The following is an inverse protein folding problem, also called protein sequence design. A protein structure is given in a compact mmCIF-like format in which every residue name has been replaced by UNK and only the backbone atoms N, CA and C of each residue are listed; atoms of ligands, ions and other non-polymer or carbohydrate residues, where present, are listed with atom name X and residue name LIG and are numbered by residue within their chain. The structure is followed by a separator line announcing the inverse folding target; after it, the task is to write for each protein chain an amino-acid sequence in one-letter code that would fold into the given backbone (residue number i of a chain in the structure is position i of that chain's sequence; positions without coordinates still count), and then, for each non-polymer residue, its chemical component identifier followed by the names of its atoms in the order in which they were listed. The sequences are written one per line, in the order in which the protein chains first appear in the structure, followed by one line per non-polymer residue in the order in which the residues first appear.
data_IF_841527184267
#
_entry.id   IF_841527184267
#
_cell.length_a   1.000
_cell.length_b   1.000
_cell.length_c   1.000
_cell.angle_alpha   90.00
_cell.angle_beta   90.00
_cell.angle_gamma   90.00
#
_symmetry.space_group_name_H-M   'P 1'
#
loop_
_entity.id
_entity.type
_entity.pdbx_description
1 polymer ?
#
# COMPACT_ATOMS: atom_id res chain seq x y z
N UNK A 1 -0.46 53.94 -1.43
CA UNK A 1 0.08 52.79 -1.67
C UNK A 1 -1.00 51.71 -2.75
N UNK A 2 -1.41 52.42 -3.58
CA UNK A 2 -2.46 51.36 -4.38
C UNK A 2 -2.36 50.45 -4.32
N UNK A 3 -3.32 49.22 -3.94
CA UNK A 3 -3.35 48.00 -3.72
C UNK A 3 -3.46 47.56 -4.86
N UNK A 4 -2.83 46.87 -5.87
CA UNK A 4 -2.78 46.15 -7.10
C UNK A 4 -3.35 45.15 -7.10
N UNK A 5 -5.11 45.07 -6.82
CA UNK A 5 -5.79 43.80 -7.04
C UNK A 5 -5.26 42.42 -8.34
N UNK A 6 -4.39 41.67 -8.46
CA UNK A 6 -4.61 41.03 -9.20
C UNK A 6 -6.06 40.00 -9.52
N UNK A 7 -6.16 40.55 -11.06
CA UNK A 7 -7.11 40.18 -11.50
C UNK A 7 -6.96 38.44 -11.45
N UNK A 8 -7.35 37.92 -10.42
CA UNK A 8 -7.45 35.59 -11.38
C UNK A 8 -8.45 36.03 -12.52
N UNK A 9 -7.33 35.26 -13.99
CA UNK A 9 -8.10 35.39 -14.85
C UNK A 9 -9.36 33.91 -14.96
N UNK A 10 -10.59 34.56 -15.22
CA UNK A 10 -11.58 33.22 -15.01
C UNK A 10 -11.02 31.86 -15.94
N UNK A 11 -11.19 31.13 -15.55
CA UNK A 11 -10.79 29.54 -15.73
C UNK A 11 -11.75 29.61 -17.22
N UNK A 12 -10.74 29.06 -17.76
CA UNK A 12 -11.12 28.85 -18.98
C UNK A 12 -12.30 27.99 -19.27
N UNK A 13 -13.12 28.00 -20.06
CA UNK A 13 -14.56 27.15 -20.23
C UNK A 13 -14.45 26.39 -21.82
N UNK A 14 -14.59 25.44 -21.37
CA UNK A 14 -15.64 24.57 -23.20
C UNK A 14 -16.09 25.48 -23.98
N UNK A 15 -17.06 26.56 -23.79
CA UNK A 15 -17.50 27.33 -24.55
C UNK A 15 -16.21 28.62 -24.95
N UNK A 16 -15.20 28.84 -24.21
CA UNK A 16 -14.01 29.65 -24.68
C UNK A 16 -13.48 28.89 -25.84
N UNK A 17 -13.15 27.54 -25.71
CA UNK A 17 -12.68 27.19 -26.67
C UNK A 17 -13.33 26.45 -27.55
N UNK A 18 -15.05 26.31 -27.87
CA UNK A 18 -15.68 26.79 -28.71
C UNK A 18 -15.41 27.81 -29.73
N UNK A 19 -15.54 29.14 -28.75
CA UNK A 19 -15.70 30.06 -29.71
C UNK A 19 -14.30 30.41 -30.69
N UNK A 20 -13.60 29.67 -29.47
CA UNK A 20 -11.95 30.07 -30.65
C UNK A 20 -11.42 28.90 -31.41
N UNK A 21 -11.94 28.25 -31.61
CA UNK A 21 -11.92 27.02 -32.54
C UNK A 21 -12.90 26.94 -33.85
N UNK A 22 -14.22 27.82 -32.87
CA UNK A 22 -15.18 27.98 -34.24
C UNK A 22 -15.98 26.73 -34.89
N UNK A 23 -16.56 26.22 -33.62
CA UNK A 23 -17.59 25.08 -33.38
C UNK A 23 -18.29 24.73 -32.09
N UNK A 24 -19.29 23.97 -32.36
CA UNK A 24 -20.34 23.53 -31.20
C UNK A 24 -19.03 23.38 -30.09
N UNK A 25 -20.20 23.07 -28.92
CA UNK A 25 -19.31 22.59 -27.78
C UNK A 25 -19.70 21.36 -27.35
N UNK A 26 -20.68 20.87 -28.31
CA UNK A 26 -20.57 19.34 -28.45
C UNK A 26 -19.46 19.02 -29.19
N UNK A 27 -18.96 19.45 -30.16
CA UNK A 27 -17.53 19.31 -31.28
C UNK A 27 -16.57 19.56 -30.31
N UNK A 28 -16.43 20.51 -29.27
CA UNK A 28 -14.82 20.43 -28.32
C UNK A 28 -14.88 19.15 -27.25
N UNK A 29 -16.30 18.97 -27.09
CA UNK A 29 -16.46 17.63 -26.09
C UNK A 29 -16.45 16.80 -26.68
N UNK A 30 -16.46 15.99 -28.30
CA UNK A 30 -16.47 14.81 -28.52
C UNK A 30 -14.91 15.21 -29.05
N UNK A 31 -13.93 15.67 -29.58
CA UNK A 31 -12.53 16.05 -30.04
C UNK A 31 -11.75 15.89 -28.58
N UNK A 32 -12.26 16.30 -27.28
CA UNK A 32 -11.08 16.39 -26.11
C UNK A 32 -11.38 15.11 -25.33
N UNK A 33 -12.27 14.41 -25.72
CA UNK A 33 -12.53 13.14 -25.00
C UNK A 33 -12.46 11.98 -25.83
N UNK A 34 -11.72 12.12 -27.13
CA UNK A 34 -11.80 11.60 -28.15
C UNK A 34 -12.80 9.88 -28.34
N UNK A 35 -14.17 10.64 -28.39
CA UNK A 35 -15.63 9.76 -28.42
C UNK A 35 -15.40 9.56 -29.93
N UNK A 36 -14.98 7.80 -30.39
CA UNK A 36 -15.16 7.55 -31.86
C UNK A 36 -16.70 7.87 -32.05
N UNK A 37 -17.74 8.32 -31.45
CA UNK A 37 -18.76 7.62 -31.47
C UNK A 37 -19.79 8.90 -32.95
N UNK A 38 -18.73 10.15 -33.10
CA UNK A 38 -19.08 11.10 -34.27
C UNK A 38 -17.90 11.44 -35.16
N UNK A 39 -17.88 11.13 -36.07
CA UNK A 39 -16.75 11.72 -37.42
C UNK A 39 -17.01 12.69 -37.37
N UNK A 40 -14.99 12.99 -36.79
CA UNK A 40 -14.95 14.88 -36.92
C UNK A 40 -13.87 15.07 -38.04
N UNK A 41 -13.34 15.47 -38.46
CA UNK A 41 -12.95 15.73 -39.81
C UNK A 41 -11.08 16.32 -38.56
N UNK A 42 -10.00 15.71 -39.33
CA UNK A 42 -8.30 16.05 -38.79
C UNK A 42 -8.48 17.18 -38.63
N UNK A 43 -8.86 18.46 -39.33
CA UNK A 43 -8.47 19.76 -39.42
C UNK A 43 -9.05 20.39 -38.31
N UNK A 44 -10.53 19.52 -38.43
CA UNK A 44 -11.18 20.22 -37.00
C UNK A 44 -10.83 19.97 -35.50
N UNK A 45 -10.47 18.48 -35.35
CA UNK A 45 -9.68 18.12 -34.24
C UNK A 45 -8.37 18.82 -33.80
N UNK A 46 -7.80 19.24 -34.86
CA UNK A 46 -6.37 20.19 -34.58
C UNK A 46 -6.88 21.65 -34.66
N UNK A 47 -7.77 22.27 -34.63
CA UNK A 47 -8.36 23.38 -34.62
C UNK A 47 -8.70 23.21 -32.53
N UNK A 48 -9.76 22.58 -32.47
CA UNK A 48 -9.96 22.74 -31.20
C UNK A 48 -8.88 22.20 -30.33
N UNK A 49 -7.87 21.32 -30.54
CA UNK A 49 -6.91 20.97 -29.91
C UNK A 49 -5.68 22.44 -29.56
N UNK A 50 -5.73 23.13 -30.84
CA UNK A 50 -5.23 24.42 -30.82
C UNK A 50 -5.12 25.64 -29.98
N UNK A 51 -6.56 25.57 -29.83
CA UNK A 51 -7.59 26.66 -29.10
C UNK A 51 -7.65 26.18 -27.75
N UNK A 52 -7.79 24.79 -27.18
CA UNK A 52 -7.51 24.29 -26.07
C UNK A 52 -6.12 24.78 -25.16
N UNK A 53 -4.97 24.39 -26.41
CA UNK A 53 -3.58 24.69 -25.68
C UNK A 53 -3.61 26.23 -25.67
N UNK A 54 -3.79 26.78 -26.37
CA UNK A 54 -3.89 28.50 -26.70
C UNK A 54 -4.46 28.90 -24.81
N UNK A 55 -5.91 28.84 -24.65
CA UNK A 55 -6.36 29.18 -24.10
C UNK A 55 -6.04 28.33 -22.40
N UNK A 56 -5.24 27.49 -22.25
CA UNK A 56 -4.47 26.75 -21.02
C UNK A 56 -6.00 25.89 -20.56
N UNK A 57 -6.82 25.67 -21.39
CA UNK A 57 -8.45 24.73 -21.14
C UNK A 57 -7.69 23.81 -20.78
N UNK A 58 -8.11 22.52 -19.47
CA UNK A 58 -7.97 21.79 -19.19
C UNK A 58 -9.53 21.32 -18.62
N UNK A 59 -9.71 20.04 -19.59
CA UNK A 59 -11.35 19.40 -19.35
C UNK A 59 -11.59 19.03 -17.64
N UNK A 60 -12.45 19.94 -17.56
CA UNK A 60 -12.79 18.98 -15.96
C UNK A 60 -13.28 17.60 -15.62
N UNK A 61 -12.27 16.91 -15.19
CA UNK A 61 -12.72 15.33 -14.24
C UNK A 61 -14.02 15.43 -13.88
N UNK A 62 -14.74 15.93 -13.29
CA UNK A 62 -15.89 16.00 -13.21
C UNK A 62 -16.90 16.10 -13.59
N UNK A 63 -16.66 17.16 -14.93
CA UNK A 63 -17.40 17.14 -15.89
C UNK A 63 -17.60 16.25 -17.07
N UNK A 64 -16.24 15.40 -16.59
CA UNK A 64 -16.12 14.24 -17.69
C UNK A 64 -16.99 13.47 -16.72
N UNK A 65 -16.86 12.83 -15.71
CA UNK A 65 -17.32 11.99 -15.11
C UNK A 65 -19.04 11.96 -14.75
N UNK A 66 -19.53 13.65 -15.05
CA UNK A 66 -21.21 13.24 -14.84
C UNK A 66 -21.98 12.91 -16.06
N UNK A 67 -20.80 12.86 -17.58
CA UNK A 67 -21.10 12.68 -19.02
C UNK A 67 -21.51 11.52 -18.79
N UNK A 68 -20.11 10.88 -18.31
CA UNK A 68 -19.63 9.52 -18.67
C UNK A 68 -20.48 8.20 -17.99
N UNK A 69 -21.15 8.75 -16.35
CA UNK A 69 -21.54 8.18 -15.84
C UNK A 69 -20.26 7.66 -14.30
N UNK A 70 -19.11 7.40 -14.84
CA UNK A 70 -18.17 7.26 -14.13
C UNK A 70 -16.75 8.02 -14.09
N UNK A 71 -16.29 7.86 -12.89
CA UNK A 71 -14.82 8.76 -13.01
C UNK A 71 -13.94 7.35 -13.04
N UNK A 72 -12.51 8.04 -13.64
CA UNK A 72 -11.61 6.95 -13.67
C UNK A 72 -10.84 6.98 -12.55
N UNK A 73 -11.37 7.75 -11.69
CA UNK A 73 -10.43 7.53 -10.32
C UNK A 73 -10.39 5.94 -9.75
N UNK A 74 -9.08 5.76 -9.10
CA UNK A 74 -8.92 4.57 -8.40
C UNK A 74 -8.55 5.39 -6.91
N UNK A 75 -9.06 5.17 -5.75
CA UNK A 75 -9.09 5.55 -4.22
C UNK A 75 -8.33 4.96 -3.78
N UNK A 76 -7.48 5.40 -3.32
CA UNK A 76 -6.34 4.39 -2.38
C UNK A 76 -6.50 5.36 -0.50
N UNK A 77 -7.29 4.63 0.05
CA UNK A 77 -6.90 5.30 1.71
C UNK A 77 -4.97 5.59 1.83
N UNK A 78 -4.80 6.58 2.16
CA UNK A 78 -3.27 6.78 2.37
C UNK A 78 -2.74 6.10 3.85
N UNK A 79 -1.40 5.24 4.24
CA UNK A 79 -1.34 4.45 5.34
C UNK A 79 -1.49 4.92 6.72
N UNK A 80 -2.44 4.54 7.54
CA UNK A 80 -1.77 5.38 8.92
C UNK A 80 -0.87 4.70 9.59
N UNK A 81 0.24 4.14 8.97
CA UNK A 81 1.30 3.38 9.80
C UNK A 81 2.17 3.88 9.05
N UNK A 82 3.79 4.30 9.32
CA UNK A 82 4.93 4.44 8.53
C UNK A 82 5.20 3.08 7.56
N UNK A 83 5.15 3.78 6.41
CA UNK A 83 5.79 2.69 5.49
C UNK A 83 6.51 2.92 4.79
N UNK A 84 7.83 1.63 4.71
CA UNK A 84 8.82 0.93 4.32
C UNK A 84 9.03 1.32 2.60
N UNK A 85 10.22 1.42 2.32
CA UNK A 85 10.67 1.34 0.51
C UNK A 85 10.10 0.39 0.03
N UNK A 86 9.40 -0.54 0.01
CA UNK A 86 8.61 -1.72 0.00
C UNK A 86 7.30 -1.17 -1.08
N UNK A 87 6.36 -0.43 0.19
CA UNK A 87 5.16 0.27 -0.48
C UNK A 87 5.78 1.37 -1.12
N UNK A 88 6.57 2.03 -1.02
CA UNK A 88 6.92 2.91 -2.46
C UNK A 88 6.89 3.10 -3.50
N UNK A 89 8.03 1.77 -3.27
CA UNK A 89 8.26 1.06 -4.95
C UNK A 89 6.71 0.48 -5.62
N UNK A 90 5.86 -0.82 -4.50
CA UNK A 90 4.58 -0.91 -4.96
C UNK A 90 3.64 -0.02 -5.30
N UNK A 91 3.73 1.30 -4.18
CA UNK A 91 2.80 2.20 -5.23
C UNK A 91 2.86 3.01 -6.36
N UNK A 92 4.49 3.20 -6.59
CA UNK A 92 4.38 3.98 -7.76
C UNK A 92 4.56 3.00 -9.21
N UNK A 93 4.79 1.45 -8.99
CA UNK A 93 4.05 0.47 -10.03
C UNK A 93 2.87 0.40 -9.82
N UNK A 94 2.01 0.28 -9.06
CA UNK A 94 0.44 0.54 -9.65
C UNK A 94 -0.05 1.56 -10.25
N UNK A 95 0.54 2.89 -9.24
CA UNK A 95 -0.20 3.80 -10.40
C UNK A 95 0.43 4.25 -11.63
N UNK A 96 1.84 3.68 -12.33
CA UNK A 96 2.39 3.63 -13.54
C UNK A 96 1.22 2.71 -14.36
N UNK A 97 1.19 1.40 -13.93
CA UNK A 97 0.38 0.34 -14.31
C UNK A 97 -1.21 1.06 -14.54
N UNK A 98 -1.69 1.79 -13.97
CA UNK A 98 -3.45 2.14 -13.14
C UNK A 98 -3.38 3.69 -14.66
N UNK A 99 -2.34 4.49 -14.39
CA UNK A 99 -2.06 5.08 -15.78
C UNK A 99 -2.42 4.55 -16.89
N UNK A 100 -1.75 3.47 -17.22
CA UNK A 100 -1.26 3.24 -18.47
C UNK A 100 -2.73 2.91 -19.34
N UNK A 101 -3.98 1.95 -18.28
CA UNK A 101 -5.14 1.72 -18.50
C UNK A 101 -5.82 2.77 -17.95
N UNK A 102 -5.56 4.04 -18.39
CA UNK A 102 -6.27 5.58 -18.18
C UNK A 102 -6.98 5.64 -17.10
N UNK A 103 -7.01 5.33 -15.76
CA UNK A 103 -6.92 5.54 -14.57
C UNK A 103 -6.29 6.48 -13.77
N UNK A 104 -6.58 7.38 -12.78
CA UNK A 104 -5.97 8.18 -11.90
C UNK A 104 -6.31 7.48 -10.55
N UNK A 105 -4.92 7.96 -10.21
CA UNK A 105 -5.01 7.02 -8.91
C UNK A 105 -5.21 8.36 -7.83
N UNK A 106 -5.68 8.86 -6.82
CA UNK A 106 -5.61 9.40 -5.53
C UNK A 106 -5.74 8.68 -4.31
N UNK A 107 -4.69 9.22 -3.74
CA UNK A 107 -4.08 8.97 -1.77
C UNK A 107 -5.43 9.86 -1.48
N UNK A 108 -5.93 9.13 -0.27
CA UNK A 108 -6.93 9.72 0.12
C UNK A 108 -6.36 9.77 1.63
N UNK A 109 -6.35 11.20 2.52
CA UNK A 109 -5.92 10.93 3.58
C UNK A 109 -6.92 10.13 5.02
N UNK A 110 -5.64 9.48 5.94
CA UNK A 110 -6.85 9.35 6.95
C UNK A 110 -8.33 10.13 7.17
N UNK A 111 -9.50 9.56 7.03
CA UNK A 111 -10.77 10.20 7.32
C UNK A 111 -11.52 8.91 8.59
N UNK A 112 -11.43 8.86 9.44
CA UNK A 112 -12.36 8.22 10.37
C UNK A 112 -11.79 6.71 9.86
N UNK A 113 -12.81 5.93 10.52
CA UNK A 113 -12.27 4.13 10.28
C UNK A 113 -13.69 3.95 9.90
N UNK A 114 -13.94 2.31 9.28
CA UNK A 114 -15.28 2.03 9.08
C UNK A 114 -15.81 2.46 7.86
N UNK A 115 -16.82 2.81 8.55
CA UNK A 115 -18.60 3.22 7.62
C UNK A 115 -18.10 4.72 7.38
N UNK A 116 -17.65 5.77 7.91
CA UNK A 116 -17.30 7.00 8.25
C UNK A 116 -16.25 7.28 6.93
N UNK A 117 -15.35 6.72 7.29
CA UNK A 117 -14.13 6.53 5.87
C UNK A 117 -15.04 5.85 4.54
N UNK A 118 -15.87 5.00 4.35
CA UNK A 118 -16.47 4.42 3.18
C UNK A 118 -16.99 5.89 2.79
N UNK A 119 -18.53 6.65 3.65
CA UNK A 119 -18.91 7.64 3.40
C UNK A 119 -18.13 8.82 2.53
N UNK A 120 -16.78 9.24 3.37
CA UNK A 120 -15.98 10.07 2.80
C UNK A 120 -15.32 10.03 1.61
N UNK A 121 -15.12 8.22 1.10
CA UNK A 121 -14.48 7.66 0.16
C UNK A 121 -15.60 8.06 -1.01
N UNK A 122 -17.06 7.59 -0.82
CA UNK A 122 -18.04 7.79 -1.48
C UNK A 122 -18.32 9.13 -2.22
N UNK A 123 -18.21 10.38 -1.08
CA UNK A 123 -17.95 11.66 -2.00
C UNK A 123 -17.09 11.35 -3.35
N UNK A 124 -16.02 11.47 -3.19
CA UNK A 124 -15.22 11.37 -4.28
C UNK A 124 -15.71 10.60 -5.36
N UNK A 125 -16.92 9.93 -5.50
CA UNK A 125 -16.82 8.50 -6.83
C UNK A 125 -16.18 8.04 -7.39
N UNK A 126 -15.06 7.55 -6.27
CA UNK A 126 -14.16 6.50 -7.69
C UNK A 126 -14.98 5.52 -7.99
N UNK A 127 -14.19 4.96 -9.38
CA UNK A 127 -14.67 3.84 -9.81
C UNK A 127 -14.24 2.83 -9.03
N UNK A 128 -13.59 2.35 -8.94
CA UNK A 128 -12.71 1.66 -7.94
C UNK A 128 -12.03 2.35 -6.38
N UNK A 129 -12.11 1.02 -5.16
CA UNK A 129 -11.31 1.22 -3.92
C UNK A 129 -10.38 0.54 -3.93
N UNK A 130 -9.51 0.86 -3.55
CA UNK A 130 -8.14 -0.47 -3.38
C UNK A 130 -8.11 0.25 -1.55
N UNK A 131 -8.32 -0.70 -0.80
CA UNK A 131 -8.53 -0.57 0.72
C UNK A 131 -7.88 -1.69 1.87
N UNK A 132 -7.05 -1.22 2.94
CA UNK A 132 -7.01 -2.54 3.89
C UNK A 132 -8.16 -2.68 4.37
N UNK A 133 -8.50 -4.43 4.65
CA UNK A 133 -9.32 -5.10 4.93
C UNK A 133 -9.93 -5.01 6.01
N UNK A 134 -8.97 -4.00 7.12
CA UNK A 134 -9.26 -3.65 8.84
C UNK A 134 -10.18 -2.47 8.78
N UNK A 135 -10.33 -1.85 7.64
CA UNK A 135 -10.75 -0.65 7.90
C UNK A 135 -11.95 -0.36 7.05
N UNK A 136 -12.33 -1.59 6.51
CA UNK A 136 -13.79 -1.56 5.88
C UNK A 136 -14.73 -3.18 5.89
N UNK A 137 -15.55 -2.30 6.43
CA UNK A 137 -16.58 -3.65 6.71
C UNK A 137 -17.97 -3.89 5.84
N UNK A 138 -18.71 -5.10 5.12
CA UNK A 138 -19.64 -5.49 4.41
C UNK A 138 -20.56 -4.05 3.78
N UNK A 139 -20.62 -2.99 4.88
CA UNK A 139 -21.82 -1.91 4.97
C UNK A 139 -20.80 -0.99 4.57
N UNK A 140 -19.51 -0.60 4.72
CA UNK A 140 -18.86 0.36 3.88
C UNK A 140 -18.77 -0.19 2.74
N UNK A 141 -18.60 -1.24 2.10
CA UNK A 141 -18.38 -2.07 0.56
C UNK A 141 -19.82 -1.39 0.20
N UNK A 142 -21.09 -1.66 1.05
CA UNK A 142 -22.06 -1.87 0.17
C UNK A 142 -22.33 0.17 -0.35
N UNK A 143 -21.91 0.50 0.45
CA UNK A 143 -22.16 2.47 0.47
C UNK A 143 -21.41 3.00 -0.72
N UNK A 144 -19.84 2.27 -0.93
CA UNK A 144 -18.88 2.54 -2.06
C UNK A 144 -19.50 2.09 -3.60
N UNK A 145 -20.10 0.64 -3.51
CA UNK A 145 -21.51 0.91 -4.58
C UNK A 145 -22.06 1.26 -4.86
N UNK A 146 -23.08 1.58 -3.70
CA UNK A 146 -24.26 2.68 -4.36
C UNK A 146 -23.89 3.73 -4.79
N UNK A 147 -22.84 4.81 -4.67
CA UNK A 147 -21.95 5.53 -5.02
C UNK A 147 -21.82 5.31 -5.85
N UNK A 148 -21.33 4.72 -6.50
CA UNK A 148 -20.97 4.17 -8.15
C UNK A 148 -19.78 3.23 -8.07
N UNK A 149 -18.81 3.31 -7.26
CA UNK A 149 -17.97 1.97 -7.00
C UNK A 149 -18.35 0.80 -7.82
N UNK A 150 -17.54 0.48 -9.37
CA UNK A 150 -17.73 -0.66 -9.58
C UNK A 150 -17.22 -2.02 -9.41
N UNK A 151 -15.81 -1.76 -8.85
CA UNK A 151 -14.62 -2.37 -8.06
C UNK A 151 -14.52 -1.93 -6.65
N UNK A 152 -14.72 -2.73 -5.41
CA UNK A 152 -14.05 -2.46 -4.26
C UNK A 152 -13.10 -3.75 -4.27
N UNK A 153 -12.03 -3.56 -3.75
CA UNK A 153 -10.61 -4.47 -3.74
C UNK A 153 -10.02 -4.45 -2.12
N UNK A 154 -10.01 -5.22 -1.25
CA UNK A 154 -9.56 -5.15 -0.07
C UNK A 154 -8.02 -5.91 0.32
N UNK A 155 -7.08 -5.39 1.05
CA UNK A 155 -6.20 -6.17 1.30
C UNK A 155 -5.91 -6.61 2.83
N UNK A 156 -5.94 -7.62 3.17
CA UNK A 156 -6.00 -8.19 4.73
C UNK A 156 -6.02 -9.57 5.29
N UNK A 157 -5.85 -10.18 6.23
CA UNK A 157 -5.92 -10.99 6.30
C UNK A 157 -7.21 -12.05 6.48
N UNK A 158 -8.31 -11.32 6.22
CA UNK A 158 -9.81 -11.69 5.86
C UNK A 158 -10.49 -11.00 4.82
N UNK A 159 -11.41 -12.09 3.92
CA UNK A 159 -12.48 -11.39 3.15
C UNK A 159 -13.27 -10.56 3.47
N UNK A 160 -13.72 -8.98 2.90
CA UNK A 160 -15.15 -8.46 3.32
C UNK A 160 -16.04 -8.98 2.32
N UNK A 161 -17.61 -9.62 3.12
CA UNK A 161 -18.22 -9.23 1.90
C UNK A 161 -18.77 -8.30 0.91
N UNK A 162 -18.59 -8.55 -0.08
CA UNK A 162 -19.03 -7.79 -1.42
C UNK A 162 -17.99 -7.19 -2.33
N UNK A 163 -16.78 -7.58 -1.46
CA UNK A 163 -15.27 -6.61 -2.30
C UNK A 163 -14.28 -7.83 -2.37
N UNK A 164 -13.76 -7.89 -3.51
CA UNK A 164 -12.53 -8.25 -4.00
C UNK A 164 -11.67 -8.41 -3.18
N UNK A 165 -10.56 -9.56 -2.55
CA UNK A 165 -10.14 -9.78 -1.32
C UNK A 165 -8.68 -10.38 -1.96
N UNK A 166 -7.71 -9.47 -1.33
CA UNK A 166 -6.22 -9.81 -1.35
C UNK A 166 -5.59 -10.67 -0.15
N UNK A 167 -5.29 -11.66 0.10
CA UNK A 167 -5.40 -12.71 0.98
C UNK A 167 -3.96 -12.32 1.68
N UNK A 168 -3.35 -11.35 2.66
CA UNK A 168 -2.87 -11.69 3.50
C UNK A 168 -2.76 -11.98 4.86
N UNK A 169 -1.77 -13.69 4.96
CA UNK A 169 -1.50 -13.89 5.97
C UNK A 169 -0.38 -13.84 6.20
N UNK A 170 0.25 -12.87 7.18
CA UNK A 170 1.48 -12.58 7.59
C UNK A 170 2.06 -13.47 9.05
N UNK A 171 1.41 -14.45 9.47
CA UNK A 171 1.68 -15.84 10.06
C UNK A 171 3.10 -16.71 9.45
N UNK A 172 2.75 -16.44 8.05
CA UNK A 172 3.93 -17.62 6.98
C UNK A 172 5.35 -16.85 7.36
N UNK A 173 5.51 -15.81 7.57
CA UNK A 173 6.41 -15.00 7.51
C UNK A 173 7.17 -15.50 9.24
N UNK A 174 6.65 -15.13 9.97
CA UNK A 174 7.05 -15.31 11.74
C UNK A 174 7.23 -17.63 11.42
N UNK A 175 6.53 -17.98 10.25
CA UNK A 175 6.65 -19.48 10.51
C UNK A 175 7.91 -19.75 10.33
N UNK A 176 8.93 -18.65 9.09
CA UNK A 176 9.78 -18.97 8.06
C UNK A 176 11.44 -18.56 8.97
N UNK A 177 10.66 -17.92 9.64
CA UNK A 177 11.47 -16.81 10.70
C UNK A 177 11.72 -18.05 12.00
N UNK A 178 10.94 -18.50 12.30
CA UNK A 178 11.00 -19.78 13.55
C UNK A 178 11.71 -20.71 13.28
N UNK A 179 11.22 -21.47 12.11
CA UNK A 179 11.48 -22.75 11.57
C UNK A 179 12.91 -22.83 11.21
N UNK A 180 13.51 -21.40 10.68
CA UNK A 180 15.08 -21.19 10.34
C UNK A 180 16.13 -21.35 11.55
N UNK A 181 15.56 -20.30 12.43
CA UNK A 181 16.32 -20.08 13.78
C UNK A 181 16.11 -21.45 14.78
N UNK A 182 14.89 -22.54 14.76
CA UNK A 182 14.99 -23.36 15.26
C UNK A 182 15.85 -24.69 14.74
N UNK A 183 16.20 -24.46 13.84
CA UNK A 183 16.93 -25.53 12.39
C UNK A 183 18.59 -25.06 12.96
N UNK A 184 18.86 -24.14 12.93
CA UNK A 184 20.25 -23.17 13.39
C UNK A 184 19.96 -23.65 15.16
N UNK A 185 19.54 -24.57 15.75
CA UNK A 185 19.69 -24.83 17.01
C UNK A 185 19.03 -23.32 18.20
N UNK A 186 18.56 -22.88 18.11
CA UNK A 186 18.44 -21.50 18.01
C UNK A 186 16.81 -22.34 19.57
N UNK A 187 16.72 -21.69 20.65
CA UNK A 187 15.68 -22.21 21.46
C UNK A 187 14.81 -21.22 22.09
N UNK A 188 15.38 -20.13 22.69
CA UNK A 188 15.19 -19.18 23.16
C UNK A 188 14.64 -17.61 22.20
N UNK A 189 14.07 -17.62 22.15
CA UNK A 189 13.43 -16.65 20.50
C UNK A 189 12.42 -15.38 20.81
N UNK A 190 13.58 -14.33 21.23
CA UNK A 190 12.63 -13.43 21.26
C UNK A 190 11.88 -12.70 19.76
N UNK A 191 10.66 -12.33 19.44
CA UNK A 191 9.92 -11.48 18.60
C UNK A 191 9.33 -10.29 19.29
N UNK A 192 10.56 -9.27 18.11
CA UNK A 192 9.81 -7.70 18.08
C UNK A 192 8.21 -7.56 17.72
N UNK A 193 7.94 -6.69 18.79
CA UNK A 193 6.44 -5.85 18.59
C UNK A 193 6.37 -4.72 18.51
N UNK A 194 6.52 -3.99 17.82
CA UNK A 194 6.47 -2.34 17.11
C UNK A 194 5.30 -2.04 18.67
N UNK A 195 5.93 -0.62 18.76
CA UNK A 195 4.91 0.34 19.75
C UNK A 195 3.94 0.84 19.23
N UNK A 196 4.64 1.28 17.77
CA UNK A 196 3.86 2.31 16.90
C UNK A 196 2.54 1.88 16.24
N UNK A 197 1.60 2.98 16.38
CA UNK A 197 0.34 2.35 16.24
C UNK A 197 -0.15 2.07 15.22
N UNK A 198 -0.80 0.60 15.04
CA UNK A 198 -1.39 0.45 13.64
C UNK A 198 -0.23 -1.27 13.04
N UNK A 199 1.17 -0.97 13.43
CA UNK A 199 1.75 -1.82 13.11
C UNK A 199 1.17 -3.46 13.85
N UNK A 200 1.12 -3.43 14.95
CA UNK A 200 -0.05 -4.29 15.70
C UNK A 200 -0.76 -5.79 14.37
N UNK A 201 -1.00 -5.02 13.43
CA UNK A 201 -1.57 -5.85 12.18
C UNK A 201 -1.13 -6.55 11.65
N UNK A 202 0.44 -6.41 11.60
CA UNK A 202 1.61 -7.39 11.07
C UNK A 202 2.16 -8.25 12.23
N UNK A 203 2.74 -7.24 13.28
CA UNK A 203 3.69 -7.96 13.99
C UNK A 203 2.73 -9.14 14.80
N UNK A 204 1.44 -8.98 15.33
CA UNK A 204 0.46 -9.79 16.04
C UNK A 204 0.63 -11.02 15.32
N UNK A 205 0.03 -11.52 13.67
CA UNK A 205 0.05 -12.56 13.18
C UNK A 205 1.87 -13.02 12.96
N UNK A 206 2.64 -12.16 13.09
CA UNK A 206 4.15 -12.99 12.82
C UNK A 206 4.46 -13.89 13.89
N UNK A 207 3.78 -12.97 15.27
CA UNK A 207 4.13 -13.71 16.64
C UNK A 207 3.50 -15.01 16.29
N UNK A 208 2.06 -15.13 16.16
CA UNK A 208 1.48 -16.12 15.82
C UNK A 208 1.71 -17.04 15.21
N UNK A 209 2.58 -17.09 13.93
CA UNK A 209 3.12 -17.90 13.03
C UNK A 209 4.66 -18.51 13.51
N UNK A 210 5.42 -17.75 14.35
CA UNK A 210 6.16 -17.89 15.34
C UNK A 210 5.77 -19.36 16.50
N UNK A 211 4.78 -18.91 17.46
CA UNK A 211 4.71 -19.77 17.79
C UNK A 211 3.75 -20.90 17.45
N UNK A 212 3.14 -20.88 16.43
CA UNK A 212 2.40 -22.18 15.73
C UNK A 212 3.60 -23.12 15.19
N UNK A 213 4.78 -22.12 14.79
CA UNK A 213 5.79 -23.29 14.12
C UNK A 213 6.82 -24.20 15.61
N UNK A 214 6.22 -23.72 16.39
CA UNK A 214 7.46 -24.15 17.59
C UNK A 214 6.66 -24.98 18.28
N UNK A 215 5.16 -24.86 18.48
CA UNK A 215 4.23 -25.62 19.16
C UNK A 215 4.78 -26.86 18.93
N UNK A 216 4.90 -27.72 20.35
CA UNK A 216 5.16 -28.80 20.76
C UNK A 216 6.79 -28.86 20.76
N UNK A 217 7.63 -28.38 20.59
CA UNK A 217 9.50 -28.28 20.27
C UNK A 217 10.00 -27.65 21.88
N UNK A 218 11.27 -28.22 22.04
CA UNK A 218 11.97 -27.68 23.43
C UNK A 218 11.70 -25.86 23.32
N UNK A 219 11.60 -25.11 21.83
CA UNK A 219 11.75 -23.86 21.90
C UNK A 219 10.94 -22.71 23.36
N UNK A 220 11.18 -21.91 23.77
CA UNK A 220 10.40 -20.86 24.03
C UNK A 220 10.23 -19.30 23.06
N UNK A 221 8.98 -19.03 23.19
CA UNK A 221 8.69 -17.53 22.39
C UNK A 221 8.35 -16.82 23.48
N UNK A 222 9.09 -15.19 23.36
CA UNK A 222 8.95 -14.38 24.39
C UNK A 222 8.20 -13.23 23.46
N UNK A 223 7.40 -12.57 23.21
CA UNK A 223 7.37 -11.25 22.44
C UNK A 223 8.33 -10.13 23.67
N UNK A 224 8.39 -9.28 22.66
CA UNK A 224 9.34 -8.04 23.17
C UNK A 224 9.16 -6.81 22.46
N UNK A 225 8.37 -5.77 23.20
CA UNK A 225 7.74 -4.85 23.17
C UNK A 225 9.24 -3.83 22.57
N UNK A 226 9.28 -3.05 21.50
CA UNK A 226 10.15 -1.79 21.09
C UNK A 226 9.59 -1.16 20.25
N UNK A 227 9.73 0.29 20.80
CA UNK A 227 9.88 1.62 19.73
C UNK A 227 10.88 1.80 19.02
N UNK A 228 10.60 2.49 18.07
CA UNK A 228 11.66 2.38 16.80
C UNK A 228 12.85 3.41 16.95
N UNK A 229 13.77 3.44 18.34
CA UNK A 229 14.38 4.40 18.79
C UNK A 229 15.60 3.94 19.34
N UNK A 230 16.70 4.43 18.88
CA UNK A 230 18.04 4.37 19.48
C UNK A 230 18.09 3.52 20.87
N UNK A 231 17.82 4.33 21.34
CA UNK A 231 17.29 4.66 23.10
C UNK A 231 16.62 3.04 23.68
N UNK A 232 15.21 2.73 23.31
CA UNK A 232 14.53 1.50 23.47
C UNK A 232 15.50 0.84 22.98
N UNK A 233 16.20 0.62 21.62
CA UNK A 233 16.81 -0.95 21.42
C UNK A 233 18.10 -0.92 22.16
N UNK A 234 19.10 -0.11 22.62
CA UNK A 234 19.53 0.05 23.67
C UNK A 234 18.98 -0.88 24.91
N UNK A 235 18.09 -0.21 25.77
CA UNK A 235 17.75 -0.47 26.85
C UNK A 235 17.29 -2.09 26.98
N UNK A 236 16.91 -2.37 25.01
CA UNK A 236 16.58 -4.05 25.32
C UNK A 236 17.68 -4.46 24.97
N UNK A 237 18.39 -4.36 24.55
CA UNK A 237 19.64 -5.08 24.22
C UNK A 237 20.58 -5.66 25.47
N UNK A 238 20.58 -4.48 26.54
CA UNK A 238 21.11 -4.73 28.00
C UNK A 238 20.22 -5.57 28.63
N UNK A 239 19.08 -5.84 28.29
CA UNK A 239 18.10 -6.50 29.06
C UNK A 239 18.36 -8.00 28.40
N UNK A 240 18.83 -7.94 26.88
CA UNK A 240 18.37 -9.57 26.34
C UNK A 240 19.51 -10.63 27.21
N UNK A 241 20.66 -10.31 27.39
CA UNK A 241 21.06 -11.69 28.43
C UNK A 241 20.54 -12.21 29.64
N UNK A 242 19.46 -11.33 30.25
CA UNK A 242 19.13 -11.80 31.70
C UNK A 242 18.04 -12.25 31.27
N UNK A 243 16.92 -11.89 29.66
CA UNK A 243 16.22 -13.33 29.66
C UNK A 243 16.92 -14.25 29.07
N UNK A 244 18.02 -14.44 29.07
CA UNK A 244 18.55 -15.61 28.46
C UNK A 244 18.12 -16.03 26.61
N UNK A 245 17.69 -14.65 26.18
CA UNK A 245 17.52 -15.46 24.50
C UNK A 245 19.09 -15.59 24.10
N UNK A 246 19.00 -16.49 22.70
CA UNK A 246 19.62 -16.92 21.86
C UNK A 246 19.44 -16.02 20.55
N UNK A 247 18.00 -16.03 20.15
CA UNK A 247 18.11 -15.21 18.71
C UNK A 247 17.29 -14.52 19.04
N UNK A 248 16.34 -13.50 18.01
CA UNK A 248 15.50 -12.48 17.99
C UNK A 248 15.40 -12.78 16.45
N UNK A 249 13.92 -12.73 16.13
CA UNK A 249 12.92 -12.18 15.09
C UNK A 249 12.34 -10.82 15.04
N UNK A 250 12.52 -9.87 14.24
CA UNK A 250 12.81 -8.61 14.23
C UNK A 250 11.83 -8.28 13.46
N UNK A 251 11.03 -7.22 13.72
CA UNK A 251 9.45 -7.26 13.22
C UNK A 251 9.68 -6.62 11.56
N UNK A 252 10.61 -6.24 11.28
CA UNK A 252 11.01 -5.66 10.12
C UNK A 252 12.87 -5.69 9.83
N UNK A 253 13.48 -5.28 8.68
CA UNK A 253 15.09 -5.21 8.16
C UNK A 253 15.07 -4.14 9.45
N UNK A 254 14.34 -3.17 9.49
CA UNK A 254 14.65 -1.56 10.07
C UNK A 254 14.93 -1.87 11.71
N UNK A 255 14.27 -2.42 12.22
CA UNK A 255 13.98 -2.94 13.69
C UNK A 255 14.92 -3.61 13.92
N UNK A 256 16.33 -4.82 13.14
CA UNK A 256 16.86 -5.73 13.18
C UNK A 256 18.03 -4.87 13.06
N UNK A 257 18.02 -3.65 12.33
CA UNK A 257 19.39 -2.78 12.20
C UNK A 257 19.36 -2.63 13.49
N UNK A 258 18.24 -1.41 13.56
CA UNK A 258 18.95 -0.67 15.10
C UNK A 258 19.04 -1.68 15.85
N UNK A 259 18.06 -2.67 16.50
CA UNK A 259 18.74 -3.73 17.56
C UNK A 259 20.15 -4.39 16.82
N UNK A 260 20.38 -4.60 16.26
CA UNK A 260 22.07 -5.04 15.39
C UNK A 260 22.74 -4.39 15.59
N UNK A 261 22.72 -3.25 15.86
CA UNK A 261 23.41 -1.59 16.18
C UNK A 261 23.61 -1.83 17.81
N UNK A 262 22.90 -1.91 18.23
CA UNK A 262 22.53 -1.73 19.87
C UNK A 262 23.55 -2.77 20.48
N UNK A 263 22.99 -4.22 20.19
CA UNK A 263 23.68 -5.26 20.32
C UNK A 263 25.31 -5.15 20.55
N UNK A 264 25.54 -4.81 19.21
CA UNK A 264 27.45 -4.86 19.07
C UNK A 264 27.53 -3.40 20.24
N UNK A 265 27.16 -1.66 20.33
CA UNK A 265 27.30 -1.35 21.23
C UNK A 265 27.27 -1.87 22.60
N UNK A 266 26.27 -2.71 23.11
CA UNK A 266 26.78 -3.43 24.29
C UNK A 266 27.81 -4.83 24.64
N UNK A 267 28.56 -4.54 23.42
CA UNK A 267 29.76 -5.69 23.51
C UNK A 267 29.11 -7.43 22.55
N UNK A 268 27.63 -7.37 22.37
CA UNK A 268 27.46 -8.56 22.33
C UNK A 268 27.50 -9.19 20.73
N UNK A 269 27.72 -10.82 20.47
CA UNK A 269 28.56 -10.65 18.92
C UNK A 269 27.17 -11.43 18.16
N UNK A 270 26.93 -10.84 16.97
CA UNK A 270 25.38 -11.06 16.25
C UNK A 270 26.87 -11.97 15.03
N UNK A 271 25.69 -13.69 14.83
CA UNK A 271 25.49 -14.22 15.51
C UNK A 271 25.65 -15.13 17.07
N UNK A 272 26.67 -14.76 17.14
CA UNK A 272 27.35 -16.15 18.46
C UNK A 272 26.53 -16.19 19.51
N UNK A 273 26.28 -14.78 20.40
CA UNK A 273 25.47 -14.74 21.01
C UNK A 273 23.83 -14.31 21.06
N UNK A 274 23.26 -13.53 20.09
CA UNK A 274 22.29 -13.47 19.80
C UNK A 274 22.03 -13.67 18.27
N UNK A 275 21.12 -14.01 17.59
CA UNK A 275 20.87 -14.69 16.05
C UNK A 275 19.87 -13.60 16.11
N UNK A 276 20.21 -12.73 14.76
CA UNK A 276 18.71 -11.96 13.97
C UNK A 276 18.50 -11.75 13.29
N UNK A 277 17.50 -11.82 12.50
CA UNK A 277 16.12 -12.29 11.45
C UNK A 277 15.24 -11.34 11.03
N UNK A 278 15.65 -10.66 10.35
CA UNK A 278 15.14 -9.88 9.72
C UNK A 278 13.41 -9.87 9.22
N UNK A 279 12.41 -8.91 8.12
CA UNK A 279 11.65 -9.10 7.61
C UNK A 279 11.67 -7.78 6.24
N UNK A 280 11.69 -8.21 5.18
CA UNK A 280 11.32 -7.44 3.82
C UNK A 280 12.41 -7.24 3.00
N UNK A 281 13.35 -8.20 3.09
CA UNK A 281 15.03 -8.22 2.48
C UNK A 281 15.06 -6.66 2.02
N UNK A 282 15.69 -6.19 2.74
CA UNK A 282 16.01 -4.48 2.13
C UNK A 282 17.44 -4.26 1.93
N UNK A 283 18.01 -4.10 1.14
CA UNK A 283 19.16 -3.59 0.53
C UNK A 283 20.19 -3.07 1.60
N UNK A 284 19.72 -2.43 2.26
CA UNK A 284 20.71 -2.19 3.48
C UNK A 284 20.92 -3.39 4.39
N UNK A 285 20.07 -4.02 4.46
CA UNK A 285 21.22 -5.45 5.35
C UNK A 285 21.80 -6.41 4.82
N UNK A 286 22.15 -6.16 3.56
CA UNK A 286 23.06 -6.57 2.83
C UNK A 286 24.59 -5.95 2.79
N UNK A 287 24.37 -4.81 3.52
CA UNK A 287 25.72 -3.73 3.75
C UNK A 287 25.93 -3.81 4.81
N UNK A 288 25.57 -4.63 5.99
CA UNK A 288 25.40 -4.53 7.54
C UNK A 288 26.95 -5.42 7.68
N UNK A 289 27.36 -5.42 8.64
CA UNK A 289 28.28 -6.25 9.34
C UNK A 289 27.61 -6.84 10.57
N UNK A 290 27.23 -8.28 10.60
CA UNK A 290 27.17 -9.80 9.66
C UNK A 290 25.99 -9.25 8.56
N UNK A 291 25.85 -9.58 7.86
CA UNK A 291 25.34 -9.41 6.42
C UNK A 291 23.89 -10.02 7.46
N UNK A 292 22.73 -9.30 7.28
CA UNK A 292 21.42 -9.78 7.44
C UNK A 292 20.66 -10.52 7.17
N UNK A 293 20.78 -11.88 7.66
CA UNK A 293 19.28 -12.87 7.55
C UNK A 293 17.75 -12.30 7.67
N UNK A 294 16.90 -12.06 6.88
CA UNK A 294 15.87 -11.52 6.51
C UNK A 294 15.06 -12.72 6.06
N UNK A 295 13.35 -12.50 5.56
CA UNK A 295 12.35 -13.12 5.55
C UNK A 295 11.84 -12.07 4.16
N UNK A 296 12.03 -12.38 2.92
CA UNK A 296 11.53 -12.11 1.94
C UNK A 296 10.04 -12.30 1.61
N UNK A 297 9.30 -11.16 1.82
CA UNK A 297 7.68 -10.61 1.51
C UNK A 297 7.69 -11.33 -0.04
N UNK A 298 7.28 -12.53 -0.47
CA UNK A 298 6.71 -12.77 -1.72
C UNK A 298 5.12 -11.72 -2.32
N UNK A 299 4.64 -10.47 -2.73
CA UNK A 299 3.60 -10.02 -2.85
C UNK A 299 3.62 -10.09 -4.61
N UNK A 300 2.41 -9.59 -4.99
CA UNK A 300 1.91 -9.20 -6.53
C UNK A 300 2.79 -7.68 -6.63
N UNK A 301 2.70 -7.77 -7.74
CA UNK A 301 3.38 -6.49 -8.25
C UNK A 301 2.18 -5.73 -8.67
N UNK A 302 2.41 -4.62 -8.20
CA UNK A 302 1.82 -3.46 -8.79
C UNK A 302 1.28 -3.10 -10.12
N UNK A 303 1.46 -3.42 -11.22
CA UNK A 303 0.92 -3.92 -12.27
C UNK A 303 0.04 -5.18 -12.27
N UNK A 304 -0.06 -6.24 -11.04
CA UNK A 304 -0.72 -7.26 -11.62
C UNK A 304 -2.16 -6.68 -10.37
N UNK A 305 -1.84 -6.04 -9.40
CA UNK A 305 -2.64 -4.71 -8.97
C UNK A 305 -3.99 -4.70 -9.71
N UNK A 306 -2.89 -4.03 -10.89
CA UNK A 306 -3.78 -2.76 -11.61
C UNK A 306 -4.39 -3.30 -12.71
N UNK A 307 -3.99 -4.68 -13.01
CA UNK A 307 -5.08 -5.67 -14.02
C UNK A 307 -5.69 -5.98 -13.28
N UNK A 308 -6.04 -6.44 -11.93
CA UNK A 308 -7.14 -7.02 -11.14
C UNK A 308 -8.00 -5.82 -11.38
N UNK A 309 -7.48 -4.93 -10.65
CA UNK A 309 -8.89 -3.49 -10.46
C UNK A 309 -9.43 -3.27 -11.97
N UNK A 310 -8.41 -3.27 -12.62
CA UNK A 310 -9.24 -2.86 -14.56
C UNK A 310 -9.98 -4.12 -15.09
N UNK A 311 -10.07 -5.46 -14.58
CA UNK A 311 -10.86 -6.61 -14.90
C UNK A 311 -12.36 -6.78 -14.03
N UNK A 312 -11.87 -6.16 -12.38
CA UNK A 312 -13.07 -6.01 -11.61
C UNK A 312 -13.98 -4.96 -11.79
N UNK A 313 -13.30 -3.43 -12.41
CA UNK A 313 -14.32 -2.55 -12.99
C UNK A 313 -15.14 -2.79 -14.59
N UNK A 314 -14.33 -3.61 -15.61
CA UNK A 314 -14.86 -4.09 -16.63
C UNK A 314 -16.14 -5.42 -16.32
N UNK A 315 -15.58 -5.98 -15.23
CA UNK A 315 -16.99 -7.22 -15.06
C UNK A 315 -17.94 -7.08 -13.77
N UNK A 316 -18.54 -5.75 -14.07
CA UNK A 316 -19.40 -5.40 -12.85
C UNK A 316 -20.57 -6.51 -13.17
N UNK A 317 -20.56 -6.88 -11.46
CA UNK A 317 -21.49 -7.75 -11.17
C UNK A 317 -21.09 -9.00 -11.22
N UNK A 318 -19.93 -9.64 -11.43
CA UNK A 318 -19.33 -10.50 -11.32
C UNK A 318 -19.00 -11.01 -9.86
N UNK A 319 -18.79 -12.36 -9.36
CA UNK A 319 -18.42 -12.99 -8.14
C UNK A 319 -17.32 -12.17 -7.35
N UNK A 320 -17.28 -11.61 -6.19
CA UNK A 320 -15.75 -11.00 -5.74
C UNK A 320 -14.94 -11.87 -6.03
N UNK A 321 -13.56 -11.47 -6.44
CA UNK A 321 -12.53 -13.05 -6.36
C UNK A 321 -11.95 -12.70 -5.14
N UNK A 322 -11.53 -14.04 -4.70
CA UNK A 322 -10.76 -13.84 -3.39
C UNK A 322 -9.21 -15.02 -3.88
N UNK A 323 -8.05 -13.72 -3.33
CA UNK A 323 -6.87 -14.22 -3.60
C UNK A 323 -5.82 -14.40 -2.52
N UNK A 324 -5.39 -15.38 -2.03
CA UNK A 324 -4.02 -15.86 -1.15
C UNK A 324 -2.71 -15.09 -2.07
N UNK A 325 -2.22 -13.88 -1.50
CA UNK A 325 -1.12 -13.09 -1.92
C UNK A 325 -0.01 -12.83 -1.30
N UNK A 326 0.08 -13.55 -0.61
CA UNK A 326 1.48 -13.49 0.30
C UNK A 326 1.80 -15.01 0.64
N UNK A 327 3.08 -14.51 -0.29
CA UNK A 327 4.15 -15.74 0.62
C UNK A 327 5.37 -15.60 0.98
N UNK A 328 6.68 -16.36 1.48
CA UNK A 328 7.60 -16.09 1.98
C UNK A 328 8.48 -16.62 2.13
N UNK A 329 9.78 -16.12 2.01
CA UNK A 329 11.41 -17.30 1.68
C UNK A 329 12.59 -16.69 2.54
N UNK A 330 12.64 -17.13 3.15
CA UNK A 330 13.72 -17.10 3.97
C UNK A 330 15.14 -16.73 3.38
N UNK A 331 16.08 -16.26 3.13
CA UNK A 331 17.04 -15.58 2.69
C UNK A 331 18.27 -15.50 3.90
N UNK A 332 19.14 -16.65 4.06
CA UNK A 332 19.80 -16.93 4.86
C UNK A 332 21.23 -15.66 4.47
N UNK A 333 21.60 -15.59 5.67
CA UNK A 333 22.58 -14.60 5.68
C UNK A 333 23.79 -14.48 6.87
N UNK A 334 24.91 -13.70 6.93
CA UNK A 334 25.69 -13.73 8.44
C UNK A 334 24.87 -13.74 9.71
N UNK A 335 24.01 -12.87 10.12
CA UNK A 335 23.16 -12.83 11.60
C UNK A 335 22.73 -13.46 12.05
N UNK A 336 22.50 -15.20 11.55
CA UNK A 336 21.47 -16.11 11.55
C UNK A 336 22.01 -17.45 11.54
#
# INVERSE_FOLDING_TARGET
MRSVMVQIPNTPTSADVARLAGVSRATVSYVLNDTDAVRISEPTRRRVHAAARELGYVPHAAARTLRAGNSRMVLMPAPAVPVGPRYHRFLGELQAALSRLDYTVVQHGAVGQGDEAARAWAELRPVAVLAPGSGLGPHGVAVLKRAGARAVVTLGPARVEGAHALLMDHTVVGHRAAVHLYDRGRRRIGVILPEEPGLEFFSRPRLTGVRRALHGTDATVIGLPLAHTERAASELAARLPELGLDAVFAHNDEYAMLLMRALQDAGLRVPADIAVVGADDLMLGRLLRPRLSTVRLELPSGREIAELVDRAVRRTGAEPEVRTVLDATLIHRASS
#
